data_IF_638428547100
#
_entry.id   IF_638428547100
#
_cell.length_a   1.000
_cell.length_b   1.000
_cell.length_c   1.000
_cell.angle_alpha   90.00
_cell.angle_beta   90.00
_cell.angle_gamma   90.00
#
_symmetry.space_group_name_H-M   'P 1'
#
loop_
_entity.id
_entity.type
_entity.pdbx_description
1 polymer ?
#
# COMPACT_ATOMS: atom_id res chain seq x y z
N UNK A 1 -7.82 -5.24 5.30
CA UNK A 1 -6.60 -5.00 5.26
C UNK A 1 -5.56 -3.94 4.90
N UNK A 2 -4.89 -3.30 5.62
CA UNK A 2 -3.65 -1.87 5.31
C UNK A 2 -2.11 -2.48 5.05
N UNK A 3 -2.00 -2.63 3.78
CA UNK A 3 -0.78 -2.09 3.03
C UNK A 3 -0.04 -1.17 3.65
N UNK A 4 1.21 -1.37 4.88
CA UNK A 4 1.55 -0.22 5.32
C UNK A 4 3.10 -0.23 4.40
N UNK A 5 3.45 1.06 4.04
CA UNK A 5 4.49 1.04 3.86
C UNK A 5 5.36 1.87 4.68
N UNK A 6 6.57 0.74 5.28
CA UNK A 6 7.74 1.07 6.09
C UNK A 6 8.39 2.96 6.20
N UNK A 7 8.46 3.39 6.54
CA UNK A 7 9.13 5.22 6.77
C UNK A 7 10.62 4.76 5.54
N UNK A 8 11.18 4.25 5.35
CA UNK A 8 12.21 3.91 4.10
C UNK A 8 11.53 3.47 3.06
N UNK A 9 10.23 3.35 2.92
CA UNK A 9 9.38 3.11 1.46
C UNK A 9 9.23 4.47 1.21
N UNK A 10 8.69 5.44 1.83
CA UNK A 10 8.23 6.70 1.82
C UNK A 10 9.78 7.40 1.46
N UNK A 11 10.90 7.22 2.09
CA UNK A 11 12.42 7.90 1.75
C UNK A 11 12.78 8.00 0.32
N UNK A 12 11.86 6.65 -0.56
CA UNK A 12 12.51 6.71 -1.87
C UNK A 12 11.45 7.59 -3.00
N UNK A 13 10.55 8.19 -2.38
CA UNK A 13 10.07 8.27 -3.23
C UNK A 13 10.30 10.04 -3.13
N UNK A 14 10.14 11.28 -4.25
CA UNK A 14 9.97 12.56 -4.11
C UNK A 14 9.44 13.00 -3.83
N UNK A 15 10.25 14.04 -3.03
CA UNK A 15 9.63 15.68 -2.59
C UNK A 15 8.18 15.86 -3.01
N UNK A 16 6.96 16.06 -2.78
CA UNK A 16 6.64 16.31 -0.86
C UNK A 16 6.80 14.84 -0.24
N UNK A 17 6.34 14.28 -0.81
CA UNK A 17 6.30 12.79 0.36
C UNK A 17 7.23 12.04 0.68
N UNK A 18 8.68 12.70 0.55
CA UNK A 18 9.69 11.68 0.97
C UNK A 18 10.04 11.56 2.44
N UNK A 19 9.25 12.36 3.50
CA UNK A 19 9.82 12.18 4.86
C UNK A 19 8.58 12.96 5.49
N UNK A 20 8.78 12.72 6.49
CA UNK A 20 7.18 13.62 7.42
C UNK A 20 7.04 14.61 7.46
N UNK A 21 8.34 15.46 7.17
CA UNK A 21 8.76 16.79 7.73
C UNK A 21 7.67 17.45 6.27
N UNK A 22 7.97 16.95 5.14
CA UNK A 22 7.99 17.51 4.10
C UNK A 22 6.27 17.24 3.94
N UNK A 23 5.78 16.05 4.03
CA UNK A 23 4.31 15.60 4.12
C UNK A 23 3.43 16.47 5.14
N UNK A 24 4.06 17.01 5.95
CA UNK A 24 3.28 17.84 7.32
C UNK A 24 2.96 19.45 6.23
N UNK A 25 4.34 19.49 5.47
CA UNK A 25 4.27 20.91 4.98
C UNK A 25 3.27 21.25 3.47
N UNK A 26 2.49 19.72 3.36
CA UNK A 26 1.80 19.94 2.15
C UNK A 26 0.33 20.70 2.96
N UNK A 27 -0.05 21.97 1.93
CA UNK A 27 -1.07 22.62 1.95
C UNK A 27 -1.55 22.69 0.74
N UNK A 28 -1.14 22.40 -0.28
CA UNK A 28 -1.54 22.65 -1.82
C UNK A 28 -2.96 21.00 -1.58
N UNK A 29 -4.11 21.84 -1.87
CA UNK A 29 -5.00 21.16 -2.07
C UNK A 29 -4.95 19.74 -2.82
N UNK A 30 -4.64 19.94 -4.21
CA UNK A 30 -4.41 19.05 -4.98
C UNK A 30 -3.33 17.83 -4.58
N UNK A 31 -2.20 18.25 -4.08
CA UNK A 31 -1.62 17.24 -3.37
C UNK A 31 -1.88 16.41 -2.29
N UNK A 32 -2.86 16.99 -1.17
CA UNK A 32 -3.72 16.41 -0.31
C UNK A 32 -4.60 15.71 -0.59
N UNK A 33 -5.12 15.78 -1.97
CA UNK A 33 -6.25 14.75 -2.89
C UNK A 33 -5.63 13.65 -3.04
N UNK A 34 -4.47 14.03 -3.74
CA UNK A 34 -3.31 12.97 -4.50
C UNK A 34 -2.94 12.16 -3.08
N UNK A 35 -2.46 12.73 -1.80
CA UNK A 35 -1.88 11.85 -1.21
C UNK A 35 -2.93 11.12 -0.43
N UNK A 36 -4.29 11.45 -0.33
CA UNK A 36 -5.50 11.03 0.38
C UNK A 36 -5.73 9.60 -0.63
N UNK A 37 -5.74 9.83 -2.13
CA UNK A 37 -6.02 8.54 -3.00
C UNK A 37 -4.99 7.67 -2.77
N UNK A 38 -3.91 8.15 -2.24
CA UNK A 38 -2.75 6.88 -2.50
C UNK A 38 -2.80 6.22 -1.30
N UNK A 39 -3.24 6.90 0.37
CA UNK A 39 -3.31 6.27 1.53
C UNK A 39 -4.56 5.42 0.97
N UNK A 40 -5.42 5.36 0.43
CA UNK A 40 -7.18 4.76 0.15
C UNK A 40 -6.39 3.74 -0.37
N UNK A 41 -5.49 3.48 -1.88
CA UNK A 41 -5.05 2.63 -2.78
C UNK A 41 -4.28 1.90 -1.69
N UNK A 42 -4.17 2.18 -0.72
CA UNK A 42 -3.23 0.58 0.49
C UNK A 42 -4.27 0.06 1.17
N UNK A 43 -5.06 0.52 1.33
CA UNK A 43 -6.35 -0.24 1.86
C UNK A 43 -7.60 -1.27 1.29
N UNK A 44 -7.76 -1.99 1.80
CA UNK A 44 -8.97 -3.03 1.19
C UNK A 44 -9.99 -3.38 1.93
N UNK A 45 -11.12 -3.74 1.48
CA UNK A 45 -12.68 -3.99 2.61
C UNK A 45 -12.34 -4.94 2.76
N UNK A 46 -11.07 -6.12 2.55
CA UNK A 46 -11.25 -7.53 2.82
C UNK A 46 -10.27 -7.77 3.96
N UNK A 47 -10.17 -8.55 4.38
CA UNK A 47 -9.06 -9.42 5.53
C UNK A 47 -8.50 -10.30 4.51
N UNK A 48 -7.57 -9.91 4.55
CA UNK A 48 -6.15 -10.52 3.96
C UNK A 48 -4.78 -11.07 4.85
N UNK A 49 -4.68 -12.28 5.14
CA UNK A 49 -3.51 -12.96 5.34
C UNK A 49 -2.84 -13.20 4.27
N UNK A 50 -1.34 -12.60 4.91
CA UNK A 50 -0.33 -13.67 3.52
C UNK A 50 -0.67 -14.82 2.45
N UNK A 51 -1.44 -15.79 2.87
CA UNK A 51 -1.82 -16.98 3.09
C UNK A 51 -3.16 -17.04 2.02
N UNK A 52 -3.96 -15.84 2.01
CA UNK A 52 -4.97 -15.70 1.22
C UNK A 52 -4.90 -14.77 0.47
N UNK A 53 -3.59 -14.27 0.07
CA UNK A 53 -2.86 -13.53 -1.41
C UNK A 53 -3.33 -14.54 -1.79
N UNK A 54 -3.63 -14.70 -3.47
CA UNK A 54 -3.70 -15.27 -4.58
C UNK A 54 -2.62 -15.11 -5.32
N UNK A 55 -2.37 -16.43 -6.06
CA UNK A 55 -0.91 -16.20 -7.27
C UNK A 55 -1.78 -15.24 -8.13
N UNK A 56 -1.07 -14.03 -8.47
CA UNK A 56 -1.29 -12.73 -9.56
C UNK A 56 -2.66 -12.36 -9.04
N UNK A 57 -3.07 -12.00 -8.18
CA UNK A 57 -4.33 -12.19 -7.89
C UNK A 57 -5.04 -10.30 -7.72
N UNK A 58 -5.62 -10.43 -8.46
CA UNK A 58 -6.69 -8.40 -8.51
C UNK A 58 -7.37 -8.03 -7.03
N UNK A 59 -6.66 -7.85 -6.62
CA UNK A 59 -7.54 -7.17 -5.16
C UNK A 59 -7.81 -5.69 -5.35
N UNK A 60 -9.54 -5.15 -4.95
CA UNK A 60 -9.73 -3.98 -4.98
C UNK A 60 -9.64 -3.35 -3.79
N UNK A 61 -9.06 -1.73 -3.77
CA UNK A 61 -8.92 -1.05 -2.38
C UNK A 61 -9.38 -0.07 -3.00
N UNK A 62 -9.70 0.63 -1.13
CA UNK A 62 -10.14 1.94 -0.97
C UNK A 62 -10.38 3.61 -2.16
N UNK A 63 -8.68 3.22 -2.99
CA UNK A 63 -8.86 4.44 -3.98
C UNK A 63 -9.98 4.50 -5.01
N UNK A 64 -10.22 6.07 -5.35
CA UNK A 64 -10.84 6.29 -6.05
C UNK A 64 -10.60 5.89 -7.63
N UNK A 65 -11.40 6.04 -8.56
CA UNK A 65 -11.01 5.80 -9.93
C UNK A 65 -11.19 3.98 -10.34
N UNK A 66 -10.48 4.21 -12.24
CA UNK A 66 -10.70 2.62 -12.25
C UNK A 66 -9.21 2.06 -12.17
N UNK A 67 -8.20 2.42 -11.70
CA UNK A 67 -7.01 2.13 -11.49
C UNK A 67 -7.19 1.94 -9.49
N UNK A 68 -7.56 1.41 -9.39
CA UNK A 68 -8.27 1.00 -7.58
C UNK A 68 -8.22 -0.16 -7.31
N UNK A 69 -7.22 -0.66 -7.97
CA UNK A 69 -6.64 -2.77 -7.79
C UNK A 69 -5.43 -2.61 -8.00
N UNK A 70 -4.94 -3.34 -7.16
CA UNK A 70 -3.11 -4.17 -6.82
C UNK A 70 -3.45 -5.77 -7.11
N UNK A 71 -2.24 -5.71 -7.62
CA UNK A 71 -1.53 -7.51 -7.83
C UNK A 71 -1.25 -7.89 -6.69
N UNK A 72 -1.48 -9.26 -6.20
CA UNK A 72 -0.99 -9.77 -4.95
C UNK A 72 -0.51 -11.37 -5.62
N UNK A 73 0.72 -11.69 -4.39
CA UNK A 73 1.36 -13.00 -4.89
C UNK A 73 1.00 -13.51 -3.44
N UNK A 74 0.49 -14.79 -2.96
CA UNK A 74 0.82 -15.84 -2.30
C UNK A 74 2.16 -15.82 -1.31
N UNK A 75 3.16 -15.51 -0.76
CA UNK A 75 4.52 -16.72 -0.08
C UNK A 75 3.96 -17.27 1.09
N UNK A 76 5.42 -18.29 1.44
CA UNK A 76 5.41 -18.57 2.54
C UNK A 76 5.63 -17.95 3.67
N UNK A 77 5.08 -17.89 4.61
CA UNK A 77 4.98 -16.37 5.46
C UNK A 77 5.24 -15.06 5.37
N UNK A 78 5.04 -14.78 4.07
CA UNK A 78 5.49 -13.53 3.73
C UNK A 78 4.32 -13.40 2.42
N UNK A 79 4.14 -12.99 1.92
CA UNK A 79 3.14 -12.36 0.29
C UNK A 79 4.25 -11.01 -0.81
N UNK A 80 3.61 -10.67 -1.43
CA UNK A 80 3.84 -9.35 -2.18
C UNK A 80 3.08 -8.86 -2.98
N UNK A 81 2.80 -7.78 -3.06
CA UNK A 81 1.88 -6.83 -3.73
C UNK A 81 2.80 -5.74 -4.65
N UNK A 82 1.51 -5.13 -5.40
CA UNK A 82 2.40 -4.34 -6.70
C UNK A 82 0.99 -3.43 -7.16
N UNK A 83 1.08 -1.69 -6.93
CA UNK A 83 -0.03 -1.22 -7.59
C UNK A 83 0.63 -1.22 -8.95
N UNK A 84 -0.54 -0.50 -9.64
CA UNK A 84 -0.51 -0.48 -11.20
C UNK A 84 0.44 0.40 -11.36
N UNK A 85 1.08 1.47 -11.03
CA UNK A 85 2.42 2.01 -11.27
C UNK A 85 3.20 1.69 -10.84
N UNK A 86 3.63 0.58 -10.22
CA UNK A 86 4.62 0.53 -9.95
C UNK A 86 5.46 -1.11 -10.82
N UNK A 87 6.94 -0.85 -11.04
CA UNK A 87 7.49 -1.73 -11.28
C UNK A 87 7.46 -2.87 -11.30
N UNK A 88 8.11 -2.90 -9.68
CA UNK A 88 8.51 -4.04 -9.21
C UNK A 88 7.34 -4.06 -8.12
N UNK A 89 7.13 -5.73 -7.78
CA UNK A 89 6.39 -6.16 -6.30
C UNK A 89 7.29 -5.44 -5.18
N UNK A 90 6.60 -5.48 -4.44
CA UNK A 90 7.08 -5.00 -2.47
C UNK A 90 6.42 -6.40 -1.93
N UNK A 91 7.11 -6.83 -1.33
CA UNK A 91 7.44 -7.94 -0.17
C UNK A 91 6.87 -7.28 1.21
N UNK A 92 5.63 -8.28 1.81
CA UNK A 92 5.48 -7.72 2.82
C UNK A 92 6.38 -8.70 3.97
N UNK A 93 6.19 -7.79 4.98
CA UNK A 93 7.27 -8.50 5.81
C UNK A 93 6.98 -9.84 6.51
N UNK A 94 7.64 -10.69 7.05
CA UNK A 94 6.86 -12.19 8.18
C UNK A 94 6.27 -11.43 8.80
N UNK A 95 5.09 -12.10 8.42
CA UNK A 95 4.17 -12.39 9.62
C UNK A 95 3.03 -10.75 9.92
N UNK A 96 2.07 -11.64 9.72
CA UNK A 96 0.74 -10.72 9.67
C UNK A 96 0.46 -9.90 11.42
N UNK A 97 0.74 -8.76 11.11
CA UNK A 97 -0.10 -7.66 12.56
C UNK A 97 -1.83 -7.92 12.30
N UNK A 98 -1.93 -8.62 13.48
CA UNK A 98 -3.38 -8.17 13.83
C UNK A 98 -3.89 -7.02 14.24
N UNK A 99 -5.26 -6.52 13.69
CA UNK A 99 -5.63 -5.19 14.62
C UNK A 99 -7.06 -5.84 15.14
N UNK A 100 -7.91 -4.72 15.11
CA UNK A 100 -9.38 -5.04 16.02
C UNK A 100 -10.23 -5.44 14.76
N UNK A 101 -10.15 -4.56 13.69
CA UNK A 101 -10.91 -4.53 12.58
C UNK A 101 -10.22 -4.87 11.11
N UNK A 102 -9.15 -5.09 11.17
CA UNK A 102 -8.25 -6.20 9.93
C UNK A 102 -6.79 -6.70 10.28
N UNK A 103 -6.15 -7.10 9.10
CA UNK A 103 -4.90 -7.00 9.36
C UNK A 103 -4.17 -5.92 8.44
N UNK A 104 -2.71 -5.71 9.24
CA UNK A 104 -1.89 -4.93 8.64
C UNK A 104 -0.67 -5.68 8.49
N UNK A 105 -0.57 -5.54 6.96
CA UNK A 105 0.76 -6.36 6.50
C UNK A 105 1.85 -5.08 5.90
N UNK A 106 3.05 -4.86 7.15
CA UNK A 106 4.14 -4.08 5.89
C UNK A 106 4.62 -4.75 5.06
N UNK A 107 5.03 -3.16 4.25
CA UNK A 107 5.59 -3.34 2.78
C UNK A 107 6.79 -2.37 2.98
N UNK A 108 7.74 -2.58 1.80
CA UNK A 108 9.19 -1.81 1.52
C UNK A 108 8.61 -0.98 0.34
N UNK A 109 7.68 -0.63 -0.32
CA UNK A 109 7.55 0.26 -1.10
C UNK A 109 6.09 0.99 -0.95
N UNK A 110 6.59 2.43 -1.22
CA UNK A 110 4.70 2.82 -1.56
C UNK A 110 3.44 2.44 -2.95
N UNK A 111 2.77 1.67 -3.03
CA UNK A 111 1.79 1.07 -4.05
C UNK A 111 1.44 2.81 -4.85
N UNK A 112 1.80 2.52 -5.62
CA UNK A 112 1.23 3.77 -6.84
C UNK A 112 0.27 3.11 -7.90
N UNK A 113 -1.29 3.99 -7.41
CA UNK A 113 -2.55 3.15 -7.89
C UNK A 113 -2.36 2.98 -9.72
#
# INVERSE_FOLDING_TARGET
TVFAPTNAAFAKLPAPFNNAANIAAISNPADIAALSNILRYHVTGSRYFDWDLGILSRVTTLADGSQNKLTTILGYNTGWVKGNGNNNFSQTNPGDILATNGVLQVIGDVLIP
#
